data_IF_206045245977
#
_entry.id   IF_206045245977
#
_cell.length_a   1.000
_cell.length_b   1.000
_cell.length_c   1.000
_cell.angle_alpha   90.00
_cell.angle_beta   90.00
_cell.angle_gamma   90.00
#
_symmetry.space_group_name_H-M   'P 1'
#
loop_
_entity.id
_entity.type
_entity.pdbx_description
1 polymer ?
#
# COMPACT_ATOMS: atom_id res chain seq x y z
N UNK A 1 2.31 12.26 -3.22
CA UNK A 1 2.01 11.90 -1.78
C UNK A 1 3.11 11.21 -1.22
N UNK A 2 2.67 9.99 -1.62
CA UNK A 2 3.46 8.55 -0.85
C UNK A 2 5.07 8.64 -0.54
N UNK A 3 5.76 9.55 -1.55
CA UNK A 3 7.29 9.23 -0.79
C UNK A 3 8.12 9.69 0.31
N UNK A 4 6.69 10.78 0.68
CA UNK A 4 7.55 11.22 1.95
C UNK A 4 6.55 11.41 2.73
N UNK A 5 5.53 10.55 2.94
CA UNK A 5 4.64 10.26 4.17
C UNK A 5 4.84 8.61 4.81
N UNK A 6 4.66 8.57 6.30
CA UNK A 6 4.94 7.32 7.06
C UNK A 6 4.02 6.36 7.18
N UNK A 7 2.99 7.29 7.16
CA UNK A 7 1.06 6.92 7.49
C UNK A 7 0.54 7.81 6.15
N UNK A 8 -0.87 6.96 5.75
CA UNK A 8 -1.60 7.84 5.26
C UNK A 8 -2.99 7.58 6.40
N UNK A 9 -3.54 8.98 6.17
CA UNK A 9 -4.81 8.94 7.23
C UNK A 9 -5.82 9.79 6.20
N UNK A 10 -7.13 9.09 6.44
CA UNK A 10 -8.40 9.52 5.94
C UNK A 10 -9.07 10.15 7.17
N UNK A 11 -9.22 11.32 6.92
CA UNK A 11 -10.98 11.87 7.85
C UNK A 11 -12.23 11.90 6.71
N UNK A 12 -13.42 12.04 7.76
CA UNK A 12 -14.46 12.20 7.12
C UNK A 12 -14.51 12.90 5.73
N UNK A 13 -14.73 12.48 4.83
CA UNK A 13 -14.38 13.13 2.93
C UNK A 13 -15.56 12.68 2.41
N UNK A 14 -15.82 13.13 1.23
CA UNK A 14 -16.81 12.69 0.21
C UNK A 14 -16.16 12.15 -0.98
N UNK A 15 -16.20 11.77 -2.48
CA UNK A 15 -16.00 10.95 -3.45
C UNK A 15 -13.97 11.28 -3.40
N UNK A 16 -13.84 12.59 -3.44
CA UNK A 16 -12.79 12.14 -3.58
C UNK A 16 -11.73 11.61 -2.70
N UNK A 17 -12.02 12.17 -1.14
CA UNK A 17 -11.11 11.27 -0.23
C UNK A 17 -11.17 9.83 -0.04
N UNK A 18 -12.36 9.43 -0.70
CA UNK A 18 -12.43 8.23 -1.02
C UNK A 18 -11.63 6.95 -2.23
N UNK A 19 -11.27 8.23 -3.19
CA UNK A 19 -10.68 7.63 -4.17
C UNK A 19 -9.45 7.64 -4.33
N UNK A 20 -8.88 8.49 -3.19
CA UNK A 20 -7.53 9.11 -3.13
C UNK A 20 -7.41 7.81 -1.89
N UNK A 21 -8.20 7.44 -1.12
CA UNK A 21 -7.96 6.02 -0.13
C UNK A 21 -8.04 5.04 -0.56
N UNK A 22 -8.98 4.81 -1.31
CA UNK A 22 -8.25 3.13 -2.49
C UNK A 22 -7.46 2.97 -3.47
N UNK A 23 -6.90 3.96 -3.78
CA UNK A 23 -5.73 4.42 -4.97
C UNK A 23 -4.45 3.61 -3.47
N UNK A 24 -4.27 4.27 -2.27
CA UNK A 24 -3.34 4.26 -1.32
C UNK A 24 -3.59 2.77 -0.95
N UNK A 25 -4.85 2.15 -0.66
CA UNK A 25 -4.91 0.59 -0.17
C UNK A 25 -4.48 -0.50 -1.79
N UNK A 26 -4.51 0.11 -2.72
CA UNK A 26 -4.49 -0.42 -3.75
C UNK A 26 -3.05 -0.78 -3.89
N UNK A 27 -2.08 0.58 -3.95
CA UNK A 27 -1.20 0.86 -3.93
C UNK A 27 0.04 -0.25 -2.68
N UNK A 28 -0.38 -0.71 -1.32
CA UNK A 28 -0.09 -1.39 -0.80
C UNK A 28 -0.40 -2.80 -1.05
N UNK A 29 -1.79 -2.87 -1.38
CA UNK A 29 -2.36 -4.65 -1.44
C UNK A 29 -1.12 -4.86 -2.96
N UNK A 30 -0.55 -4.50 -3.78
CA UNK A 30 0.49 -4.61 -4.75
C UNK A 30 1.78 -4.56 -4.39
N UNK A 31 2.37 -4.26 -2.97
CA UNK A 31 3.29 -4.08 -2.85
C UNK A 31 4.19 -3.07 -3.26
N UNK A 32 3.91 -1.94 -3.42
CA UNK A 32 4.12 -0.25 -3.68
C UNK A 32 4.76 0.18 -3.03
N UNK A 33 4.43 -0.18 -1.20
CA UNK A 33 4.19 0.29 -0.25
C UNK A 33 4.24 -0.63 1.19
N UNK A 34 4.55 -0.69 2.19
CA UNK A 34 4.45 -0.99 3.25
C UNK A 34 3.92 -0.33 4.13
N UNK A 35 3.57 1.42 3.71
CA UNK A 35 2.50 2.21 4.91
C UNK A 35 1.80 1.85 5.38
N UNK A 36 1.05 1.89 6.58
CA UNK A 36 -0.43 1.89 7.56
C UNK A 36 -1.35 2.75 6.56
N UNK A 37 -2.34 2.39 6.36
CA UNK A 37 -3.53 2.86 6.10
C UNK A 37 -4.44 3.42 7.06
N UNK A 38 -4.76 4.81 7.52
CA UNK A 38 -5.73 5.27 8.94
C UNK A 38 -7.20 5.40 8.45
N UNK A 39 -8.28 4.73 9.16
CA UNK A 39 -9.38 5.91 8.64
C UNK A 39 -9.90 6.38 10.04
N UNK A 40 -9.79 7.53 10.34
CA UNK A 40 -10.33 8.30 11.28
C UNK A 40 -12.33 8.13 11.77
N UNK A 41 -12.15 6.78 11.92
CA UNK A 41 -13.93 6.45 12.30
C UNK A 41 -14.65 7.47 13.20
N UNK A 42 -14.83 8.74 13.11
CA UNK A 42 -15.82 9.47 13.63
C UNK A 42 -17.05 9.33 13.89
N UNK A 43 -17.71 9.16 14.65
CA UNK A 43 -19.24 8.86 14.71
C UNK A 43 -19.84 7.66 13.97
N UNK A 44 -18.99 6.86 13.47
CA UNK A 44 -19.01 5.64 13.06
C UNK A 44 -19.19 5.96 11.33
N UNK A 45 -18.38 6.76 10.52
CA UNK A 45 -18.84 7.47 9.43
C UNK A 45 -18.39 6.36 8.51
N UNK A 46 -17.38 5.83 8.91
CA UNK A 46 -16.33 4.58 7.90
C UNK A 46 -17.30 3.14 8.25
N UNK A 47 -18.25 2.91 9.28
CA UNK A 47 -18.53 1.52 9.33
C UNK A 47 -19.17 0.97 8.14
N UNK A 48 -20.15 1.82 7.47
CA UNK A 48 -20.61 0.89 6.19
C UNK A 48 -19.01 0.26 5.43
N UNK A 49 -18.49 1.63 4.97
CA UNK A 49 -17.37 1.00 3.81
C UNK A 49 -16.50 -0.42 4.79
N UNK A 50 -15.75 -0.09 5.96
CA UNK A 50 -15.78 -1.24 6.66
C UNK A 50 -16.77 -2.70 6.38
N UNK A 51 -17.67 -2.73 6.88
CA UNK A 51 -18.27 -3.71 6.08
C UNK A 51 -18.44 -4.16 4.85
N UNK A 52 -17.99 -3.61 4.08
CA UNK A 52 -18.54 -3.47 2.42
C UNK A 52 -17.39 -4.17 2.09
N UNK A 53 -15.86 -3.63 3.20
CA UNK A 53 -14.69 -4.74 2.70
C UNK A 53 -14.72 -5.87 3.39
N UNK A 54 -15.47 -6.11 4.65
CA UNK A 54 -15.39 -7.14 5.53
C UNK A 54 -16.21 -8.41 4.37
N UNK A 55 -16.94 -8.16 3.92
CA UNK A 55 -18.17 -8.84 3.01
C UNK A 55 -17.08 -9.33 2.12
N UNK A 56 -16.14 -8.10 1.28
CA UNK A 56 -15.30 -8.50 -0.18
C UNK A 56 -14.20 -9.78 0.64
N UNK A 57 -13.81 -9.63 1.57
CA UNK A 57 -13.00 -10.50 2.09
C UNK A 57 -13.68 -11.94 2.26
N UNK A 58 -14.87 -12.37 2.66
CA UNK A 58 -16.17 -13.35 2.98
C UNK A 58 -16.06 -13.80 1.57
N UNK A 59 -16.27 -12.97 0.46
CA UNK A 59 -17.07 -13.27 -0.81
C UNK A 59 -15.62 -13.59 -1.50
N UNK A 60 -14.13 -13.59 -1.19
CA UNK A 60 -12.72 -14.04 -1.71
C UNK A 60 -12.35 -12.68 -2.60
N UNK A 61 -12.57 -11.92 -2.74
CA UNK A 61 -12.21 -10.50 -3.51
C UNK A 61 -11.32 -9.76 -3.08
N UNK A 62 -11.52 -9.67 -1.42
CA UNK A 62 -10.08 -9.15 -0.76
C UNK A 62 -9.62 -10.23 -0.01
N UNK A 63 -8.13 -10.57 0.12
CA UNK A 63 -7.58 -11.56 1.01
C UNK A 63 -7.56 -10.76 2.37
N UNK A 64 -7.43 -12.03 3.17
CA UNK A 64 -7.55 -12.01 4.97
C UNK A 64 -6.66 -10.79 5.16
N UNK A 65 -5.45 -10.95 4.23
CA UNK A 65 -3.59 -10.31 4.41
C UNK A 65 -4.12 -9.01 3.91
N UNK A 66 -4.92 -8.10 2.66
CA UNK A 66 -5.31 -6.95 2.41
C UNK A 66 -6.06 -6.44 3.68
N UNK A 67 -7.13 -7.02 3.84
CA UNK A 67 -7.99 -6.42 4.95
C UNK A 67 -7.03 -6.08 6.10
N UNK A 68 -6.08 -6.42 6.62
CA UNK A 68 -5.25 -5.49 7.40
C UNK A 68 -4.56 -4.47 7.13
N UNK A 69 -4.52 -4.14 6.00
CA UNK A 69 -3.93 -2.73 5.40
C UNK A 69 -4.52 -1.33 5.77
N UNK A 70 -5.93 -1.49 6.42
CA UNK A 70 -7.14 -0.59 7.11
C UNK A 70 -6.79 -0.81 8.53
N UNK A 71 -6.34 -0.18 9.30
CA UNK A 71 -6.55 0.68 10.42
C UNK A 71 -7.80 1.33 11.00
N UNK A 72 -8.53 1.54 11.82
CA UNK A 72 -9.55 2.02 11.91
C UNK A 72 -9.45 2.50 13.47
N UNK A 73 -9.82 3.99 13.74
CA UNK A 73 -10.41 4.19 15.26
C UNK A 73 -11.10 5.34 14.81
N UNK A 74 -11.79 5.44 16.17
CA UNK A 74 -12.66 6.83 16.36
C UNK A 74 -11.97 7.80 17.08
N UNK A 75 -10.83 7.61 17.77
CA UNK A 75 -10.03 9.25 17.93
C UNK A 75 -9.01 8.99 17.32
N UNK A 76 -8.01 10.19 17.43
CA UNK A 76 -6.99 10.78 16.47
C UNK A 76 -6.03 9.99 17.50
N UNK A 77 -5.85 9.78 18.57
CA UNK A 77 -5.01 9.32 19.93
C UNK A 77 -4.69 7.73 19.72
N UNK A 78 -6.25 7.14 19.74
CA UNK A 78 -6.02 5.26 19.36
C UNK A 78 -5.56 5.15 18.02
N UNK A 79 -6.08 6.09 17.04
CA UNK A 79 -5.37 5.93 15.54
C UNK A 79 -3.78 5.74 15.07
N UNK A 80 -3.26 7.47 15.89
CA UNK A 80 -1.98 7.17 15.74
C UNK A 80 -1.15 5.82 16.86
N UNK A 81 -1.72 5.25 18.09
CA UNK A 81 -1.62 3.89 18.84
C UNK A 81 -1.26 2.93 17.75
N UNK A 82 -2.26 2.82 17.23
CA UNK A 82 -2.35 1.75 16.21
C UNK A 82 -1.72 1.45 14.76
N UNK A 83 -1.38 2.94 14.38
CA UNK A 83 -0.58 3.44 12.99
C UNK A 83 0.73 3.04 13.91
N UNK A 84 1.34 3.34 14.90
CA UNK A 84 2.79 2.78 15.25
C UNK A 84 2.99 1.61 15.81
N UNK A 85 1.95 0.90 15.83
CA UNK A 85 1.90 -0.64 16.13
C UNK A 85 1.64 -1.52 14.95
N UNK A 86 1.45 -1.03 14.13
CA UNK A 86 1.29 -1.65 12.46
C UNK A 86 2.65 -2.23 11.56
N UNK A 87 2.11 -3.37 11.87
CA UNK A 87 3.13 -4.08 10.98
C UNK A 87 3.23 -4.58 9.92
N UNK A 88 3.46 -4.46 9.04
CA UNK A 88 3.48 -5.05 7.38
C UNK A 88 2.45 -6.70 7.39
N UNK A 89 1.56 -7.05 6.45
CA UNK A 89 1.47 -8.69 6.73
C UNK A 89 1.79 -8.91 5.10
N UNK A 90 3.67 -9.12 5.31
CA UNK A 90 4.09 -9.61 4.12
C UNK A 90 2.99 -10.58 3.61
N UNK A 91 2.15 -9.92 2.53
CA UNK A 91 1.02 -11.11 1.56
C UNK A 91 2.36 -12.37 1.02
N UNK A 92 1.45 -13.12 1.35
CA UNK A 92 1.88 -14.33 0.47
C UNK A 92 1.66 -14.30 -1.31
N UNK A 93 2.91 -15.28 -1.66
CA UNK A 93 3.49 -15.11 -2.80
C UNK A 93 3.02 -14.92 -4.12
N UNK A 94 1.78 -14.60 -3.89
CA UNK A 94 0.89 -14.53 -5.32
C UNK A 94 1.01 -13.16 -5.59
N UNK A 95 1.72 -12.34 -4.86
CA UNK A 95 2.14 -10.98 -5.73
C UNK A 95 2.61 -10.94 -6.32
N UNK A 96 2.56 -10.60 -7.56
CA UNK A 96 3.11 -10.29 -9.02
C UNK A 96 4.20 -9.56 -8.73
N UNK A 97 5.37 -10.03 -7.96
CA UNK A 97 7.00 -8.79 -8.16
C UNK A 97 6.96 -8.10 -8.84
N UNK A 98 6.27 -7.03 -9.39
CA UNK A 98 6.71 -5.26 -10.22
C UNK A 98 7.52 -4.68 -9.48
N UNK A 99 8.73 -5.32 -9.86
CA UNK A 99 9.81 -4.23 -9.74
C UNK A 99 10.16 -3.03 -11.07
N UNK A 100 10.24 -2.48 -10.26
CA UNK A 100 10.05 -1.07 -11.46
C UNK A 100 11.83 -0.94 -11.39
N UNK A 101 13.07 -1.36 -12.28
CA UNK A 101 14.09 -1.81 -13.01
C UNK A 101 13.77 -1.69 -14.19
N UNK A 102 13.31 -0.48 -14.81
CA UNK A 102 13.36 -0.02 -16.22
C UNK A 102 14.66 -0.44 -16.53
N UNK A 103 14.66 -1.12 -17.75
CA UNK A 103 16.36 -1.38 -18.24
C UNK A 103 16.83 0.01 -19.28
N UNK A 104 17.48 0.69 -18.76
CA UNK A 104 18.23 1.50 -19.45
C UNK A 104 19.53 1.69 -18.14
N UNK A 105 20.38 1.16 -18.86
CA UNK A 105 21.78 1.21 -18.99
C UNK A 105 22.67 -0.16 -19.21
N UNK A 106 22.72 -0.58 -20.29
CA UNK A 106 23.72 -1.37 -21.27
C UNK A 106 24.04 -0.49 -22.43
N UNK A 107 24.48 0.85 -22.37
CA UNK A 107 25.07 1.09 -23.56
C UNK A 107 26.20 2.35 -23.10
N UNK A 108 27.26 1.57 -22.48
CA UNK A 108 28.93 2.34 -22.54
C UNK A 108 29.62 0.88 -21.82
N UNK A 109 30.74 1.16 -22.92
CA UNK A 109 31.88 0.66 -21.94
C UNK A 109 32.26 -0.84 -22.42
N UNK A 110 32.14 -1.76 -22.95
CA UNK A 110 32.59 -2.99 -23.45
C UNK A 110 34.30 -1.84 -23.29
N UNK A 111 35.29 -3.64 -23.03
CA UNK A 111 37.15 -3.17 -22.99
C UNK A 111 37.48 -3.70 -24.56
N UNK A 112 38.46 -3.36 -24.68
CA UNK A 112 39.07 -2.98 -25.67
C UNK A 112 39.37 -4.74 -26.03
N UNK A 113 39.50 -5.23 -27.79
CA UNK A 113 39.77 -6.50 -27.51
C UNK A 113 41.33 -6.34 -27.30
N UNK A 114 41.86 -7.56 -27.01
CA UNK A 114 43.34 -8.00 -26.93
C UNK A 114 43.72 -7.98 -28.68
N UNK A 115 44.66 -7.35 -29.02
CA UNK A 115 45.84 -6.84 -30.45
C UNK A 115 46.41 -8.22 -30.40
N UNK A 116 45.92 -9.40 -31.51
CA UNK A 116 46.60 -10.39 -31.97
C UNK A 116 47.26 -10.06 -33.48
N UNK A 117 48.77 -9.19 -33.18
CA UNK A 117 49.28 -8.92 -33.82
C UNK A 117 50.86 -9.90 -34.04
N UNK A 118 50.23 -11.34 -34.90
CA UNK A 118 51.79 -11.70 -35.27
C UNK A 118 50.75 -12.82 -36.66
#
# INVERSE_FOLDING_TARGET
MARRADAFVALPGGYGTLEELLEVITWAQLGIHDKPVGLLNVEGYYDSLLDFIDRAVDEGFVSPAARRIIVAAPTPGELLAALEEYAPAHHDASAIKLSWESSVDTMACSPPRPDISR
#
